data_IF_264708611438
#
_entry.id   IF_264708611438
#
_cell.length_a   1.000
_cell.length_b   1.000
_cell.length_c   1.000
_cell.angle_alpha   90.00
_cell.angle_beta   90.00
_cell.angle_gamma   90.00
#
_symmetry.space_group_name_H-M   'P 1'
#
loop_
_entity.id
_entity.type
_entity.pdbx_description
1 polymer ?
#
# COMPACT_ATOMS: atom_id res chain seq x y z
N UNK A 1 -17.00 13.90 8.15
CA UNK A 1 -16.99 12.55 9.20
C UNK A 1 -15.19 12.58 8.38
N UNK A 2 -14.48 12.77 9.98
CA UNK A 2 -13.53 12.63 9.75
C UNK A 2 -12.64 11.16 9.68
N UNK A 3 -12.79 10.89 8.44
CA UNK A 3 -11.55 9.61 7.75
C UNK A 3 -10.44 8.97 8.95
N UNK A 4 -10.50 7.98 9.03
CA UNK A 4 -9.20 7.11 9.63
C UNK A 4 -8.14 7.70 8.73
N UNK A 5 -8.45 8.05 7.81
CA UNK A 5 -7.12 8.53 6.94
C UNK A 5 -6.56 10.21 7.44
N UNK A 6 -7.66 10.89 7.74
CA UNK A 6 -6.96 11.81 8.43
C UNK A 6 -6.58 11.92 10.08
N UNK A 7 -6.90 10.97 10.72
CA UNK A 7 -6.56 10.71 11.96
C UNK A 7 -5.13 9.77 11.84
N UNK A 8 -4.53 9.01 10.72
CA UNK A 8 -3.93 8.75 10.45
C UNK A 8 -2.80 9.84 10.15
N UNK A 9 -2.81 10.52 9.11
CA UNK A 9 -2.10 11.92 8.58
C UNK A 9 -1.56 12.81 10.24
N UNK A 10 -2.65 12.85 10.79
CA UNK A 10 -1.91 13.71 11.97
C UNK A 10 -1.24 13.21 13.12
N UNK A 11 -1.34 11.56 13.22
CA UNK A 11 -0.15 10.61 13.91
C UNK A 11 1.12 11.06 13.43
N UNK A 12 1.28 10.91 11.96
CA UNK A 12 2.53 10.66 11.65
C UNK A 12 3.43 12.04 12.17
N UNK A 13 2.26 13.03 11.52
CA UNK A 13 2.54 14.87 11.45
C UNK A 13 3.41 14.45 13.14
N UNK A 14 2.42 14.49 14.18
CA UNK A 14 3.09 14.71 15.28
C UNK A 14 4.39 13.65 15.80
N UNK A 15 4.36 12.54 14.87
CA UNK A 15 5.51 11.77 14.91
C UNK A 15 6.93 12.22 14.95
N UNK A 16 6.33 12.79 13.74
CA UNK A 16 7.90 13.63 13.05
C UNK A 16 8.83 14.62 13.95
N UNK A 17 7.37 15.15 14.97
CA UNK A 17 8.33 16.59 15.38
C UNK A 17 8.93 15.50 16.95
N UNK A 18 8.50 14.79 16.94
CA UNK A 18 9.11 14.03 18.13
C UNK A 18 10.83 13.91 18.64
N UNK A 19 11.45 14.70 18.76
CA UNK A 19 12.60 14.14 19.28
C UNK A 19 13.49 13.43 20.45
N UNK A 20 12.45 12.93 21.42
CA UNK A 20 12.72 12.10 22.39
C UNK A 20 12.62 10.86 22.32
N UNK A 21 13.75 9.84 22.18
CA UNK A 21 13.73 8.51 21.89
C UNK A 21 12.94 7.49 23.10
N UNK A 22 12.86 7.78 24.64
CA UNK A 22 12.03 7.00 25.24
C UNK A 22 10.41 7.50 25.62
N UNK A 23 10.17 8.12 24.74
CA UNK A 23 8.56 9.17 24.37
C UNK A 23 8.19 7.89 22.96
N UNK A 24 9.25 8.09 22.24
CA UNK A 24 9.02 7.22 20.40
C UNK A 24 8.94 5.60 21.02
N UNK A 25 9.40 5.35 21.99
CA UNK A 25 9.90 3.79 22.45
C UNK A 25 8.36 3.17 23.21
N UNK A 26 8.00 4.22 24.18
CA UNK A 26 6.86 3.53 24.79
C UNK A 26 5.60 3.80 23.85
N UNK A 27 5.55 5.16 22.84
CA UNK A 27 4.38 4.94 21.66
C UNK A 27 4.40 3.51 20.64
N UNK A 28 5.85 3.44 20.69
CA UNK A 28 5.65 2.17 19.66
C UNK A 28 5.31 0.54 20.51
N UNK A 29 5.59 0.47 22.06
CA UNK A 29 5.27 -0.36 22.53
C UNK A 29 3.78 0.01 22.29
N UNK A 30 3.12 0.90 22.86
CA UNK A 30 1.77 0.88 22.88
C UNK A 30 0.81 0.59 21.86
N UNK A 31 1.26 1.03 20.37
CA UNK A 31 0.67 0.31 19.14
C UNK A 31 1.48 -0.58 18.50
N UNK A 32 2.53 -1.62 18.91
CA UNK A 32 2.72 -2.89 19.06
C UNK A 32 1.76 -3.78 19.90
N UNK A 33 1.25 -3.52 21.04
CA UNK A 33 0.63 -4.29 21.85
C UNK A 33 -0.93 -3.84 21.66
N UNK A 34 -1.12 -3.08 20.74
CA UNK A 34 -2.60 -2.50 20.49
C UNK A 34 -3.11 -4.30 19.50
N UNK A 35 -4.09 -4.90 19.96
CA UNK A 35 -4.49 -5.79 19.01
C UNK A 35 -4.40 -5.54 17.43
N UNK A 36 -3.69 -5.19 16.69
CA UNK A 36 -3.87 -5.23 15.61
C UNK A 36 -4.44 -6.73 14.90
N UNK A 37 -6.33 -6.52 15.21
CA UNK A 37 -6.77 -7.92 14.32
C UNK A 37 -5.52 -8.41 13.25
N UNK A 38 -4.88 -9.40 13.68
CA UNK A 38 -4.48 -9.80 12.58
C UNK A 38 -5.37 -10.57 10.85
N UNK A 39 -6.42 -9.69 11.04
CA UNK A 39 -7.45 -9.75 9.46
C UNK A 39 -6.31 -9.63 8.35
N UNK A 40 -5.59 -10.39 7.95
CA UNK A 40 -5.27 -10.54 6.96
C UNK A 40 -6.26 -10.14 5.91
N UNK A 41 -5.41 -8.90 4.71
CA UNK A 41 -7.00 -8.53 4.03
C UNK A 41 -7.14 -9.34 3.28
N UNK A 42 -8.48 -10.08 2.99
CA UNK A 42 -9.09 -10.96 2.90
C UNK A 42 -9.60 -10.43 0.81
N UNK A 43 -8.95 -10.77 0.06
CA UNK A 43 -9.12 -10.20 -1.07
C UNK A 43 -10.32 -10.64 -1.69
N UNK A 44 -11.11 -10.11 -2.40
CA UNK A 44 -12.21 -10.28 -3.03
C UNK A 44 -12.56 -11.34 -4.08
N UNK A 45 -13.27 -12.43 -4.68
CA UNK A 45 -13.02 -13.20 -5.51
C UNK A 45 -12.76 -12.56 -6.78
N UNK A 46 -13.11 -11.39 -7.55
CA UNK A 46 -12.69 -10.51 -8.49
C UNK A 46 -11.30 -10.57 -8.31
N UNK A 47 -10.27 -9.98 -7.10
CA UNK A 47 -9.16 -9.59 -7.67
C UNK A 47 -8.17 -10.92 -7.26
N UNK A 48 -8.71 -12.40 -6.71
CA UNK A 48 -8.23 -13.26 -6.67
C UNK A 48 -8.57 -13.93 -8.29
N UNK A 49 -9.49 -13.50 -9.24
CA UNK A 49 -9.56 -13.76 -10.27
C UNK A 49 -8.62 -13.24 -10.80
N UNK A 50 -8.30 -11.74 -11.11
CA UNK A 50 -7.22 -11.20 -11.50
C UNK A 50 -5.66 -11.59 -11.31
N UNK A 51 -5.41 -12.30 -9.86
CA UNK A 51 -4.29 -12.58 -9.77
C UNK A 51 -3.98 -14.19 -10.52
N UNK A 52 -5.39 -14.76 -10.69
CA UNK A 52 -5.23 -16.28 -11.63
C UNK A 52 -5.12 -15.78 -12.83
N UNK A 53 -5.94 -14.89 -13.44
CA UNK A 53 -5.00 -14.36 -14.81
C UNK A 53 -3.50 -14.11 -15.01
N UNK A 54 -3.22 -13.11 -14.04
CA UNK A 54 -1.87 -12.62 -14.42
C UNK A 54 -0.88 -14.21 -13.93
N UNK A 55 -1.15 -14.91 -13.13
CA UNK A 55 -0.69 -15.92 -13.41
C UNK A 55 -0.38 -16.79 -14.92
N UNK A 56 -1.27 -16.96 -15.16
CA UNK A 56 -1.78 -17.77 -16.62
C UNK A 56 -1.03 -16.59 -18.04
N UNK A 57 -0.85 -15.46 -17.28
CA UNK A 57 -0.58 -14.20 -18.36
C UNK A 57 1.12 -14.73 -18.58
N UNK A 58 1.93 -14.81 -17.28
CA UNK A 58 3.51 -15.56 -16.75
C UNK A 58 3.43 -16.42 -17.68
N UNK A 59 2.99 -17.33 -17.27
CA UNK A 59 2.63 -18.86 -18.10
C UNK A 59 2.58 -19.07 -19.60
N UNK A 60 1.95 -18.39 -19.78
CA UNK A 60 1.62 -17.97 -21.59
C UNK A 60 2.99 -17.53 -21.94
N UNK A 61 3.62 -16.41 -21.35
CA UNK A 61 4.86 -15.46 -21.36
C UNK A 61 4.31 -14.05 -22.11
N UNK A 62 3.65 -13.70 -21.84
CA UNK A 62 2.40 -12.29 -22.53
C UNK A 62 3.17 -11.48 -21.32
N UNK A 63 4.37 -11.59 -21.60
CA UNK A 63 4.89 -10.07 -20.52
C UNK A 63 5.01 -9.09 -21.48
N UNK A 64 5.26 -7.69 -20.44
CA UNK A 64 6.00 -6.63 -21.22
C UNK A 64 7.07 -6.38 -20.59
N UNK A 65 8.51 -5.75 -21.31
CA UNK A 65 9.43 -4.66 -20.71
C UNK A 65 9.11 -3.82 -19.85
N UNK A 66 9.79 -3.46 -19.16
CA UNK A 66 9.51 -1.99 -18.06
C UNK A 66 9.44 -0.83 -19.67
N UNK A 67 10.32 -1.27 -20.36
CA UNK A 67 10.81 0.19 -21.15
C UNK A 67 9.76 0.35 -21.93
N UNK A 68 8.60 -0.97 -22.40
CA UNK A 68 7.43 -0.79 -23.01
C UNK A 68 6.17 0.17 -22.23
N UNK A 69 6.28 -0.73 -20.96
CA UNK A 69 5.38 0.22 -20.33
C UNK A 69 5.58 1.42 -19.78
N UNK A 70 6.75 2.05 -19.78
CA UNK A 70 6.85 3.45 -19.47
C UNK A 70 6.75 3.71 -21.01
N UNK A 71 6.49 3.67 -22.14
CA UNK A 71 6.01 3.92 -23.43
C UNK A 71 5.08 4.45 -23.74
N UNK A 72 4.01 3.22 -23.23
CA UNK A 72 2.39 3.27 -22.95
C UNK A 72 2.56 4.58 -21.92
N UNK A 73 2.65 4.56 -20.80
CA UNK A 73 2.30 5.43 -20.04
C UNK A 73 2.97 7.17 -20.38
N UNK A 74 4.09 6.80 -20.92
CA UNK A 74 4.29 8.29 -21.66
C UNK A 74 3.10 8.64 -22.56
N UNK A 75 2.73 8.02 -22.84
CA UNK A 75 1.76 8.24 -24.31
C UNK A 75 0.64 8.74 -23.94
N UNK A 76 0.15 7.71 -22.65
CA UNK A 76 -1.45 7.92 -22.15
C UNK A 76 -1.24 9.31 -21.52
N UNK A 77 -0.17 9.50 -20.72
CA UNK A 77 -0.16 11.12 -20.20
C UNK A 77 -0.19 12.54 -21.27
N UNK A 78 0.08 12.16 -22.31
CA UNK A 78 -0.29 13.20 -23.75
C UNK A 78 -1.43 13.14 -23.92
N UNK A 79 -2.80 12.39 -23.88
CA UNK A 79 -3.56 12.27 -24.39
C UNK A 79 -4.50 12.95 -23.17
N UNK A 80 -3.76 13.68 -21.95
CA UNK A 80 -4.73 14.33 -21.06
C UNK A 80 -4.21 15.66 -21.20
#
# INVERSE_FOLDING_TARGET
MATADNIRNNIIDKLLTISNKDYLTALFKLVDNSVVTNEKVQLSAEQILMLQLSDKDIQEGKLISQEELDKSDLEWLKEI
#
